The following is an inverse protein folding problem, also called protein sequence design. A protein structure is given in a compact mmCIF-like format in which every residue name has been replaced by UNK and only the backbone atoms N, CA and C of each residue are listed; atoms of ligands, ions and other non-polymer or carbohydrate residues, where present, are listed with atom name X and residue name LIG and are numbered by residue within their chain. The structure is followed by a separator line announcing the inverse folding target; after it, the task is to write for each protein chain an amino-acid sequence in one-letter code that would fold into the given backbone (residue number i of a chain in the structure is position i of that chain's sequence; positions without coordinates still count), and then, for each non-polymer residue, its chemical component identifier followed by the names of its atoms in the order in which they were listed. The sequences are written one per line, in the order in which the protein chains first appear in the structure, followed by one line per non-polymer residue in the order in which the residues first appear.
data_IF_846838075883
#
_entry.id   IF_846838075883
#
_cell.length_a   1.000
_cell.length_b   1.000
_cell.length_c   1.000
_cell.angle_alpha   90.00
_cell.angle_beta   90.00
_cell.angle_gamma   90.00
#
_symmetry.space_group_name_H-M   'P 1'
#
loop_
_entity.id
_entity.type
_entity.pdbx_description
1 polymer ?
#
# COMPACT_ATOMS: atom_id res chain seq x y z
N UNK A 1 -0.84 -10.41 17.34
CA UNK A 1 -1.02 -9.91 16.60
C UNK A 1 -0.79 -9.40 15.28
N UNK A 2 -0.53 -10.43 14.29
CA UNK A 2 -0.14 -9.71 13.03
C UNK A 2 -1.41 -8.84 12.51
N UNK A 3 -0.94 -7.59 12.09
CA UNK A 3 -1.98 -7.04 11.40
C UNK A 3 -1.61 -7.31 10.44
N UNK A 4 -3.05 -6.51 9.62
CA UNK A 4 -3.09 -6.52 8.38
C UNK A 4 -2.33 -5.36 7.92
N UNK A 5 -1.09 -5.27 6.67
CA UNK A 5 -0.25 -4.01 7.17
C UNK A 5 -0.13 -4.12 5.55
N UNK A 6 0.49 -3.28 4.88
CA UNK A 6 0.62 -3.05 3.08
C UNK A 6 1.49 -4.36 2.86
N UNK A 7 2.58 -4.76 3.01
CA UNK A 7 3.10 -5.85 2.74
C UNK A 7 2.23 -7.04 2.45
N UNK A 8 1.43 -7.44 3.63
CA UNK A 8 0.62 -8.61 3.98
C UNK A 8 -0.16 -8.31 2.83
N UNK A 9 -0.72 -7.50 2.77
CA UNK A 9 -2.14 -6.77 1.85
C UNK A 9 -1.14 -7.01 0.61
N UNK A 10 -0.46 -6.80 0.35
CA UNK A 10 -0.28 -6.95 -1.33
C UNK A 10 0.36 -8.21 -1.60
N UNK A 11 0.94 -8.45 -0.90
CA UNK A 11 0.96 -9.98 -0.96
C UNK A 11 0.09 -10.74 -1.71
N UNK A 12 -0.87 -10.56 -1.02
CA UNK A 12 -2.16 -11.64 -0.97
C UNK A 12 -2.51 -11.42 -2.05
N UNK A 13 -2.33 -10.27 -3.13
CA UNK A 13 -3.19 -9.82 -4.33
C UNK A 13 -2.30 -10.41 -5.35
N UNK A 14 -0.84 -11.16 -4.70
CA UNK A 14 -0.27 -11.53 -5.93
C UNK A 14 0.60 -10.03 -6.29
N UNK A 15 0.87 -9.02 -6.00
CA UNK A 15 1.36 -7.75 -6.81
C UNK A 15 2.49 -7.33 -5.94
N UNK A 16 3.34 -7.35 -7.19
CA UNK A 16 4.92 -6.45 -6.67
C UNK A 16 4.95 -5.59 -6.32
N UNK A 17 6.34 -4.51 -5.78
CA UNK A 17 5.65 -3.28 -5.21
C UNK A 17 6.48 -2.44 -7.15
N UNK A 18 6.64 -3.00 -7.36
CA UNK A 18 6.76 -2.13 -9.02
C UNK A 18 5.28 -2.08 -9.46
N UNK A 19 4.65 -3.09 -9.00
CA UNK A 19 3.01 -2.89 -9.96
C UNK A 19 2.23 -2.04 -9.08
N UNK A 20 2.90 -2.24 -7.68
CA UNK A 20 2.35 -1.38 -7.06
C UNK A 20 2.26 0.00 -7.24
N UNK A 21 3.16 0.17 -7.46
CA UNK A 21 3.96 1.55 -7.59
C UNK A 21 3.74 2.00 -9.05
N UNK A 22 3.37 1.60 -9.74
CA UNK A 22 2.95 1.81 -11.04
C UNK A 22 1.28 2.23 -11.32
N UNK A 23 0.72 2.04 -9.88
CA UNK A 23 -0.91 2.28 -9.69
C UNK A 23 -1.13 3.66 -9.26
N UNK A 24 0.09 4.32 -8.60
CA UNK A 24 -0.61 5.59 -7.88
C UNK A 24 0.04 6.66 -8.93
N UNK A 25 -0.09 7.55 -8.73
CA UNK A 25 0.20 8.60 -9.37
C UNK A 25 1.51 9.06 -10.04
N UNK A 26 2.07 9.15 -8.82
CA UNK A 26 3.59 9.40 -9.23
C UNK A 26 4.81 8.85 -8.18
N UNK A 27 4.09 7.55 -7.49
CA UNK A 27 5.43 7.17 -6.19
C UNK A 27 6.25 6.22 -7.14
N UNK A 28 7.46 5.86 -6.38
CA UNK A 28 8.51 5.24 -7.23
C UNK A 28 8.50 3.54 -6.05
N UNK A 29 8.68 2.29 -7.30
CA UNK A 29 8.95 1.33 -6.27
C UNK A 29 9.54 1.64 -5.19
N UNK A 30 10.77 2.58 -4.78
CA UNK A 30 11.71 2.74 -3.84
C UNK A 30 10.88 3.01 -2.41
N UNK A 31 9.56 4.23 -2.80
CA UNK A 31 8.72 4.85 -1.74
C UNK A 31 7.59 3.48 -1.02
N UNK A 32 6.83 2.72 -2.17
CA UNK A 32 6.34 1.35 -1.65
C UNK A 32 7.42 0.67 -0.56
N UNK A 33 8.66 0.49 -0.70
CA UNK A 33 9.29 -0.92 -0.10
C UNK A 33 9.61 -0.06 0.73
N UNK A 34 10.36 1.40 0.94
CA UNK A 34 10.66 2.17 2.31
C UNK A 34 9.09 2.08 3.28
N UNK A 35 7.65 2.28 2.70
CA UNK A 35 6.37 2.25 3.44
C UNK A 35 6.74 1.08 4.09
N UNK A 36 6.92 -0.21 3.38
CA UNK A 36 6.87 -1.79 3.82
C UNK A 36 7.55 -1.51 4.92
N UNK A 37 8.88 -1.17 5.05
CA UNK A 37 10.02 -1.25 5.77
C UNK A 37 9.57 -0.69 7.28
N UNK A 38 8.70 0.24 7.65
CA UNK A 38 7.77 1.20 8.48
C UNK A 38 8.99 2.76 8.26
N UNK A 39 9.60 3.09 7.35
CA UNK A 39 10.17 4.30 6.92
C UNK A 39 9.00 5.56 6.82
N UNK A 40 8.93 6.42 7.92
CA UNK A 40 8.14 7.75 7.48
C UNK A 40 7.94 8.00 5.88
N UNK A 41 6.19 7.62 5.51
CA UNK A 41 6.10 8.67 4.74
C UNK A 41 4.98 9.72 4.69
N UNK A 42 4.94 10.66 3.74
CA UNK A 42 3.97 11.79 3.73
C UNK A 42 2.41 11.15 4.07
N UNK A 43 1.79 12.23 4.36
CA UNK A 43 0.56 11.54 4.15
C UNK A 43 -0.40 11.44 3.39
N UNK A 44 -0.15 12.64 1.73
CA UNK A 44 0.03 12.28 0.12
C UNK A 44 0.49 10.68 -0.38
N UNK A 45 1.73 10.41 0.05
CA UNK A 45 2.08 9.06 -0.55
C UNK A 45 1.05 8.03 0.26
N UNK A 46 0.73 8.18 1.73
CA UNK A 46 -0.18 7.24 1.97
C UNK A 46 -1.15 6.89 1.40
N UNK A 47 -1.95 8.07 1.18
CA UNK A 47 -2.70 8.34 0.30
C UNK A 47 -2.85 7.32 -0.68
N UNK A 48 -1.49 8.00 -1.56
CA UNK A 48 -1.72 7.39 -3.28
C UNK A 48 -0.89 5.82 -3.47
N UNK A 49 -0.58 4.97 -2.07
CA UNK A 49 -0.78 3.96 -1.73
C UNK A 49 -2.03 3.03 -1.55
N UNK A 50 -2.88 3.72 -0.50
CA UNK A 50 -4.06 3.59 0.17
C UNK A 50 -4.85 3.36 -1.42
N UNK A 51 -5.42 4.29 -2.20
CA UNK A 51 -6.01 4.48 -3.42
C UNK A 51 -5.59 3.30 -4.58
N UNK A 52 -4.96 3.00 -4.46
CA UNK A 52 -4.02 2.32 -5.32
C UNK A 52 -4.05 0.83 -4.87
N UNK A 53 -3.77 0.47 -3.78
CA UNK A 53 -4.24 -0.84 -2.57
C UNK A 53 -6.25 -1.12 -3.04
N UNK A 54 -6.93 -0.02 -2.86
CA UNK A 54 -7.62 -0.57 -2.62
C UNK A 54 -8.88 -0.42 -3.98
N UNK A 55 -8.26 -0.07 -5.22
CA UNK A 55 -8.09 -0.29 -7.10
C UNK A 55 -7.89 -1.92 -7.01
N UNK A 56 -6.86 -2.37 -6.54
CA UNK A 56 -6.95 -4.06 -6.48
C UNK A 56 -7.70 -4.73 -5.85
N UNK A 57 -7.50 -4.01 -4.57
CA UNK A 57 -8.80 -4.97 -3.80
C UNK A 57 -10.12 -5.57 -4.43
N UNK A 58 -10.48 -4.13 -5.50
CA UNK A 58 -12.09 -4.14 -6.08
C UNK A 58 -11.80 -5.25 -7.07
N UNK A 59 -10.34 -4.98 -7.75
CA UNK A 59 -10.50 -5.91 -9.11
C UNK A 59 -10.77 -7.29 -8.73
N UNK A 60 -9.85 -7.32 -7.52
CA UNK A 60 -10.18 -8.94 -7.00
C UNK A 60 -11.09 -9.18 -6.35
N UNK A 61 -12.40 -8.42 -5.75
CA UNK A 61 -13.63 -8.64 -5.63
C UNK A 61 -13.22 -8.40 -4.21
N UNK A 62 -12.75 -7.67 -3.58
CA UNK A 62 -12.15 -8.28 -1.84
C UNK A 62 -12.70 -6.22 -1.45
N UNK A 63 -13.33 -6.64 -0.17
CA UNK A 63 -13.32 -5.37 0.22
C UNK A 63 -12.19 -4.30 0.26
N UNK A 64 -12.58 -3.28 1.03
CA UNK A 64 -11.75 -1.43 0.64
C UNK A 64 -10.86 -1.88 2.13
N UNK A 65 -9.76 -1.56 1.98
CA UNK A 65 -8.94 -1.45 3.60
C UNK A 65 -8.95 0.03 3.83
N UNK A 66 -8.62 0.45 5.52
CA UNK A 66 -8.41 1.93 5.45
C UNK A 66 -7.21 2.48 5.39
N UNK A 67 -6.65 3.27 5.71
CA UNK A 67 -5.41 3.69 6.16
C UNK A 67 -4.65 3.22 7.27
N UNK A 68 -5.52 3.00 8.38
CA UNK A 68 -4.81 2.48 9.65
C UNK A 68 -4.67 1.08 9.01
N UNK A 69 -5.39 -0.01 8.51
CA UNK A 69 -5.03 -1.34 8.25
C UNK A 69 -4.07 -1.46 7.37
N UNK A 70 -3.22 -0.11 6.80
CA UNK A 70 -1.93 -0.20 6.14
C UNK A 70 -0.65 -0.39 7.08
N UNK A 71 -0.74 0.25 7.88
CA UNK A 71 0.31 0.03 9.03
C UNK A 71 1.69 0.94 8.78
N UNK A 72 1.15 2.13 7.94
CA UNK A 72 1.79 2.90 7.25
C UNK A 72 2.55 4.01 8.73
N UNK A 73 3.98 4.22 8.38
CA UNK A 73 4.06 4.91 9.74
C UNK A 73 4.42 6.74 9.07
N UNK A 74 3.51 7.28 8.97
CA UNK A 74 3.32 8.49 8.59
C UNK A 74 3.98 9.83 9.65
N UNK A 75 4.53 10.82 8.68
CA UNK A 75 5.06 11.89 9.30
C UNK A 75 4.03 13.06 10.46
#
# INVERSE_FOLDING_TARGET
MADANLRAIRESLGVSQERLARRTRNLTTRTVANAERGKRVTYDSATQILEAINELLAEAGKPPVTLDQLGLNLY
#
